data_IF_902552324241
#
_entry.id   IF_902552324241
#
_cell.length_a   1.000
_cell.length_b   1.000
_cell.length_c   1.000
_cell.angle_alpha   90.00
_cell.angle_beta   90.00
_cell.angle_gamma   90.00
#
_symmetry.space_group_name_H-M   'P 1'
#
loop_
_entity.id
_entity.type
_entity.pdbx_description
1 polymer ?
#
# COMPACT_ATOMS: atom_id res chain seq x y z
N UNK A 1 14.10 -28.37 59.32
CA UNK A 1 14.96 -27.55 60.17
C UNK A 1 16.06 -27.59 58.94
N UNK A 2 16.87 -26.54 58.76
CA UNK A 2 16.93 -25.01 59.43
C UNK A 2 18.11 -24.29 58.07
N UNK A 3 17.72 -23.20 57.96
CA UNK A 3 18.33 -22.15 57.51
C UNK A 3 19.53 -22.33 56.57
N UNK A 4 19.31 -21.31 55.17
CA UNK A 4 20.50 -20.07 55.06
C UNK A 4 21.65 -19.78 56.02
N UNK A 5 22.37 -18.96 55.97
CA UNK A 5 23.28 -18.81 54.06
C UNK A 5 24.89 -18.01 54.95
N UNK A 6 25.42 -17.81 53.82
CA UNK A 6 26.69 -16.46 54.11
C UNK A 6 27.95 -17.52 52.49
N UNK A 7 28.77 -16.52 52.30
CA UNK A 7 28.96 -15.13 52.66
C UNK A 7 29.25 -14.63 51.36
N UNK A 8 29.36 -13.07 51.28
CA UNK A 8 29.98 -12.16 50.12
C UNK A 8 31.30 -12.00 50.47
N UNK A 9 32.41 -12.27 50.17
CA UNK A 9 33.63 -11.62 50.40
C UNK A 9 34.18 -10.31 49.78
N UNK A 10 33.92 -9.37 50.55
CA UNK A 10 34.83 -7.82 50.20
C UNK A 10 36.25 -8.10 50.04
N UNK A 11 36.54 -7.36 49.17
CA UNK A 11 37.93 -7.01 48.96
C UNK A 11 37.96 -5.15 48.96
N UNK A 12 38.50 -4.50 49.89
CA UNK A 12 38.70 -3.12 50.09
C UNK A 12 40.35 -2.92 49.62
N UNK A 13 40.04 -2.15 48.45
CA UNK A 13 41.55 -1.42 48.09
C UNK A 13 41.38 0.27 48.63
N UNK A 14 42.52 0.87 49.04
CA UNK A 14 42.67 2.08 49.56
C UNK A 14 42.73 2.90 49.27
N UNK A 15 41.99 4.15 49.92
CA UNK A 15 41.39 5.50 49.64
C UNK A 15 43.25 6.16 49.56
N UNK A 16 43.21 7.12 47.97
CA UNK A 16 43.71 7.80 48.27
C UNK A 16 43.30 8.76 47.69
N UNK A 17 42.90 9.75 48.65
CA UNK A 17 42.18 11.33 49.15
C UNK A 17 43.53 12.32 48.06
N UNK A 18 42.95 12.67 46.66
CA UNK A 18 43.10 13.57 46.58
C UNK A 18 42.35 14.20 45.72
N UNK A 19 42.62 15.93 47.09
CA UNK A 19 41.37 16.59 46.72
C UNK A 19 41.13 17.70 45.58
N UNK A 20 39.65 17.57 45.95
CA UNK A 20 39.00 18.78 44.82
C UNK A 20 40.01 19.87 44.16
N UNK A 21 38.95 19.07 42.68
CA UNK A 21 38.58 21.32 41.95
C UNK A 21 37.77 20.56 41.62
N UNK A 22 36.46 21.52 41.27
CA UNK A 22 35.30 21.49 40.67
C UNK A 22 35.22 22.17 39.49
N UNK A 23 35.10 21.35 38.37
CA UNK A 23 34.66 21.77 36.83
C UNK A 23 33.18 21.05 36.42
N UNK A 24 32.58 22.29 37.02
CA UNK A 24 31.28 22.49 36.33
C UNK A 24 30.97 22.10 34.64
N UNK A 25 30.85 21.41 33.94
CA UNK A 25 30.60 21.12 32.64
C UNK A 25 29.45 20.25 31.98
N UNK A 26 28.66 21.08 32.58
CA UNK A 26 27.03 20.80 31.71
C UNK A 26 27.25 20.01 30.60
N UNK A 27 26.76 18.54 30.73
CA UNK A 27 26.51 17.64 29.31
C UNK A 27 25.43 17.92 28.95
N UNK A 28 25.15 19.01 27.56
CA UNK A 28 24.38 19.11 26.66
C UNK A 28 23.79 18.03 26.12
N UNK A 29 22.85 17.17 26.99
CA UNK A 29 21.87 16.14 26.04
C UNK A 29 21.75 16.41 24.79
N UNK A 30 22.33 16.14 23.54
CA UNK A 30 22.30 16.35 22.19
C UNK A 30 20.66 15.79 21.84
N UNK A 31 19.60 16.22 22.01
CA UNK A 31 19.08 15.04 21.21
C UNK A 31 19.33 15.05 19.98
N UNK A 32 19.41 13.85 19.46
CA UNK A 32 19.48 13.02 17.93
C UNK A 32 18.17 13.56 17.69
N UNK A 33 18.03 14.77 16.90
CA UNK A 33 16.76 15.25 15.73
C UNK A 33 16.75 14.14 14.69
N UNK A 34 15.84 12.93 15.24
CA UNK A 34 15.04 12.15 14.34
C UNK A 34 15.13 13.21 13.07
N UNK A 35 15.80 12.89 12.32
CA UNK A 35 15.76 13.34 10.41
C UNK A 35 14.35 12.89 10.25
N UNK A 36 13.60 13.90 10.53
CA UNK A 36 12.02 13.58 9.97
C UNK A 36 12.10 14.16 8.88
N UNK A 37 12.43 12.85 7.51
CA UNK A 37 12.06 13.18 6.35
C UNK A 37 10.83 13.53 6.02
N UNK A 38 10.51 14.84 6.19
CA UNK A 38 9.01 15.20 5.84
C UNK A 38 9.30 14.95 3.83
N UNK A 39 8.74 13.74 3.76
CA UNK A 39 8.13 13.98 2.16
C UNK A 39 7.57 15.35 2.26
N UNK A 40 8.20 16.20 1.24
CA UNK A 40 7.30 17.40 0.85
C UNK A 40 6.29 16.66 -0.29
N UNK A 41 4.99 16.94 -0.05
CA UNK A 41 4.23 17.03 -0.44
C UNK A 41 4.26 17.91 -1.68
N UNK A 42 5.15 17.94 -2.57
CA UNK A 42 5.06 18.44 -3.76
C UNK A 42 3.37 19.27 -4.14
N UNK A 43 2.92 20.26 -4.43
CA UNK A 43 1.63 20.60 -4.34
C UNK A 43 1.55 19.78 -5.98
N UNK A 44 0.68 18.79 -6.05
CA UNK A 44 -0.48 17.96 -7.19
C UNK A 44 0.03 18.73 -8.48
N UNK A 45 0.73 18.85 -9.15
CA UNK A 45 0.72 19.70 -10.61
C UNK A 45 -0.88 18.89 -11.60
N UNK A 46 -1.48 19.96 -11.95
CA UNK A 46 -2.63 19.43 -12.38
C UNK A 46 -2.65 18.46 -13.76
N UNK A 47 -3.26 17.38 -12.91
CA UNK A 47 -3.57 16.19 -13.80
C UNK A 47 -3.62 16.15 -15.53
N UNK A 48 -2.84 16.28 -16.15
CA UNK A 48 -3.07 16.26 -17.91
C UNK A 48 -3.89 15.25 -18.32
N UNK A 49 -4.17 15.46 -19.79
CA UNK A 49 -4.85 14.29 -20.56
C UNK A 49 -4.60 12.87 -20.57
N UNK A 50 -3.28 13.14 -21.06
CA UNK A 50 -2.32 11.91 -20.83
C UNK A 50 -2.37 10.66 -19.72
N UNK A 51 -2.33 11.66 -18.44
CA UNK A 51 -1.94 11.18 -17.09
C UNK A 51 -3.81 10.16 -17.37
N UNK A 52 -4.79 11.00 -16.93
CA UNK A 52 -5.85 10.57 -17.48
C UNK A 52 -6.35 9.31 -17.92
N UNK A 53 -6.37 9.57 -19.10
CA UNK A 53 -6.46 8.38 -19.96
C UNK A 53 -5.84 7.12 -19.81
N UNK A 54 -4.44 7.01 -18.99
CA UNK A 54 -3.40 6.05 -18.33
C UNK A 54 -4.41 5.64 -17.32
N UNK A 55 -4.69 7.01 -16.55
CA UNK A 55 -5.70 5.60 -15.11
C UNK A 55 -7.14 5.38 -16.14
N UNK A 56 -7.57 5.49 -16.78
CA UNK A 56 -8.73 5.15 -17.41
C UNK A 56 -8.86 3.81 -17.92
N UNK A 57 -7.85 3.60 -18.67
CA UNK A 57 -6.91 2.30 -19.06
C UNK A 57 -6.74 1.53 -18.05
N UNK A 58 -5.75 1.46 -16.95
CA UNK A 58 -5.71 0.76 -15.86
C UNK A 58 -7.00 0.44 -15.14
N UNK A 59 -7.95 1.33 -15.30
CA UNK A 59 -9.08 0.91 -14.46
C UNK A 59 -9.89 -0.35 -14.96
N UNK A 60 -10.36 -0.24 -16.48
CA UNK A 60 -10.40 -0.87 -17.70
C UNK A 60 -10.03 -2.40 -17.66
N UNK A 61 -8.48 -2.36 -17.20
CA UNK A 61 -7.80 -3.72 -17.45
C UNK A 61 -8.29 -4.55 -15.73
N UNK A 62 -8.00 -3.96 -15.02
CA UNK A 62 -8.54 -4.39 -13.93
C UNK A 62 -10.40 -4.40 -13.66
N UNK A 63 -11.02 -4.32 -13.87
CA UNK A 63 -12.55 -4.12 -14.23
C UNK A 63 -12.24 -5.61 -14.96
N UNK A 64 -11.97 -6.13 -15.98
CA UNK A 64 -11.75 -7.09 -16.98
C UNK A 64 -11.04 -8.41 -16.15
N UNK A 65 -10.26 -8.43 -15.50
CA UNK A 65 -9.12 -9.29 -14.66
C UNK A 65 -10.41 -9.55 -13.71
N UNK A 66 -10.81 -8.54 -12.97
CA UNK A 66 -11.73 -8.95 -11.96
C UNK A 66 -12.93 -9.67 -12.31
N UNK A 67 -13.50 -9.24 -13.66
CA UNK A 67 -14.67 -9.78 -14.35
C UNK A 67 -14.04 -11.45 -14.65
N UNK A 68 -13.13 -11.53 -14.89
CA UNK A 68 -12.66 -13.26 -15.13
C UNK A 68 -13.02 -13.53 -13.99
N UNK A 69 -12.51 -13.50 -12.77
CA UNK A 69 -12.49 -14.11 -11.59
C UNK A 69 -13.53 -14.19 -10.83
N UNK A 70 -14.28 -13.03 -10.76
CA UNK A 70 -15.93 -13.35 -10.65
C UNK A 70 -16.60 -14.14 -11.20
N UNK A 71 -17.02 -14.67 -12.38
CA UNK A 71 -17.41 -15.45 -13.16
C UNK A 71 -16.89 -16.69 -12.80
N UNK A 72 -15.62 -16.85 -12.78
CA UNK A 72 -14.86 -17.77 -12.34
C UNK A 72 -15.43 -18.45 -10.62
N UNK A 73 -15.11 -17.75 -9.65
CA UNK A 73 -15.46 -18.07 -8.97
C UNK A 73 -17.37 -18.10 -7.72
N UNK A 74 -18.11 -17.23 -8.71
CA UNK A 74 -19.59 -16.97 -8.21
C UNK A 74 -20.21 -17.91 -9.59
N UNK A 75 -20.12 -17.57 -10.33
CA UNK A 75 -21.04 -17.98 -11.77
C UNK A 75 -20.67 -17.16 -12.52
N UNK A 76 -21.66 -17.19 -13.96
CA UNK A 76 -21.78 -16.20 -14.82
C UNK A 76 -23.06 -15.27 -14.55
N UNK A 77 -23.68 -15.49 -13.41
CA UNK A 77 -24.60 -14.46 -13.51
C UNK A 77 -24.40 -13.34 -12.74
N UNK A 78 -23.32 -13.01 -12.38
CA UNK A 78 -22.56 -11.87 -11.74
C UNK A 78 -22.22 -11.25 -13.05
N UNK A 79 -22.92 -10.03 -13.42
CA UNK A 79 -22.64 -9.02 -14.37
C UNK A 79 -21.75 -7.58 -13.71
N UNK A 80 -21.91 -7.49 -12.45
CA UNK A 80 -21.51 -6.06 -11.61
C UNK A 80 -20.24 -5.40 -12.19
N UNK A 81 -18.99 -6.20 -12.75
CA UNK A 81 -17.82 -5.46 -13.40
C UNK A 81 -17.76 -5.21 -14.81
N UNK A 82 -18.92 -6.06 -15.81
CA UNK A 82 -19.12 -5.33 -17.25
C UNK A 82 -20.25 -4.52 -16.93
N UNK A 83 -20.90 -4.35 -15.89
CA UNK A 83 -22.15 -3.09 -15.91
C UNK A 83 -21.38 -1.88 -15.62
N UNK A 84 -20.42 -1.98 -14.69
CA UNK A 84 -19.63 -0.60 -14.29
C UNK A 84 -18.99 -0.54 -15.35
N UNK A 85 -17.73 -1.38 -16.26
CA UNK A 85 -17.38 -0.66 -17.29
C UNK A 85 -18.52 -0.03 -18.09
N UNK A 86 -19.41 -0.74 -18.68
CA UNK A 86 -20.00 0.05 -19.38
C UNK A 86 -20.73 1.72 -19.11
N UNK A 87 -20.92 2.14 -17.85
CA UNK A 87 -20.63 3.27 -16.92
C UNK A 87 -19.91 3.95 -17.38
N UNK A 88 -18.86 3.40 -17.78
CA UNK A 88 -17.47 4.11 -17.86
C UNK A 88 -17.02 4.53 -19.50
N UNK A 89 -17.42 3.70 -20.19
CA UNK A 89 -17.30 3.81 -22.09
C UNK A 89 -18.73 4.90 -21.97
N UNK A 90 -19.69 4.69 -21.46
CA UNK A 90 -20.26 6.17 -21.58
C UNK A 90 -20.42 7.40 -21.43
N UNK A 91 -19.50 7.38 -20.27
CA UNK A 91 -18.84 8.32 -19.77
C UNK A 91 -17.90 8.76 -20.42
N UNK A 92 -16.99 8.40 -21.01
CA UNK A 92 -15.84 8.22 -21.86
C UNK A 92 -15.66 7.64 -23.06
N UNK A 93 -16.34 8.92 -24.34
CA UNK A 93 -16.90 7.81 -25.33
C UNK A 93 -15.75 8.31 -26.18
N UNK A 94 -14.62 8.98 -26.16
CA UNK A 94 -13.58 9.59 -26.67
C UNK A 94 -12.29 8.32 -26.33
N UNK A 95 -12.55 7.42 -25.40
CA UNK A 95 -11.60 6.04 -25.01
C UNK A 95 -12.16 4.88 -24.89
N UNK A 96 -13.27 4.89 -25.90
CA UNK A 96 -13.96 3.19 -26.01
C UNK A 96 -12.91 2.71 -26.50
N UNK A 97 -12.67 2.43 -27.65
CA UNK A 97 -11.98 1.55 -28.20
C UNK A 97 -10.24 1.09 -27.27
N UNK A 98 -9.87 2.14 -26.70
CA UNK A 98 -8.92 2.14 -25.98
C UNK A 98 -9.40 0.86 -24.18
N UNK A 99 -10.20 1.53 -23.97
CA UNK A 99 -11.23 0.93 -22.39
C UNK A 99 -11.68 -0.30 -22.63
N UNK A 100 -11.99 -0.63 -24.00
CA UNK A 100 -12.55 -2.25 -24.35
C UNK A 100 -10.81 -3.24 -24.56
N UNK A 101 -10.65 -2.47 -25.21
CA UNK A 101 -9.29 -3.70 -25.38
C UNK A 101 -8.44 -3.41 -24.08
N UNK A 102 -8.40 -2.76 -23.16
CA UNK A 102 -7.65 -2.56 -21.79
C UNK A 102 -8.80 -3.46 -20.97
N UNK A 103 -10.23 -3.88 -21.06
CA UNK A 103 -10.78 -4.60 -20.20
C UNK A 103 -10.85 -6.13 -20.56
N UNK A 104 -10.51 -6.01 -22.31
CA UNK A 104 -10.64 -7.88 -22.76
C UNK A 104 -8.93 -8.14 -22.33
N UNK A 105 -7.90 -7.21 -22.62
CA UNK A 105 -6.16 -7.90 -22.30
C UNK A 105 -6.55 -8.20 -20.95
N UNK A 106 -7.11 -7.65 -19.35
CA UNK A 106 -6.94 -7.76 -18.37
C UNK A 106 -7.86 -9.25 -18.12
N UNK A 107 -9.23 -8.79 -18.90
CA UNK A 107 -9.62 -10.66 -18.78
C UNK A 107 -8.88 -11.95 -19.01
N UNK A 108 -8.10 -11.52 -20.38
CA UNK A 108 -7.30 -12.96 -20.90
C UNK A 108 -6.22 -12.77 -20.07
N UNK A 109 -5.84 -11.85 -19.21
CA UNK A 109 -4.64 -12.26 -18.15
C UNK A 109 -5.14 -13.19 -17.65
N UNK A 110 -6.24 -12.87 -16.84
CA UNK A 110 -6.47 -13.94 -15.45
C UNK A 110 -7.03 -15.60 -15.86
N UNK A 111 -7.79 -15.41 -17.10
CA UNK A 111 -7.91 -16.58 -17.81
C UNK A 111 -7.06 -17.03 -18.35
N UNK A 112 -5.67 -16.61 -18.86
CA UNK A 112 -4.41 -17.40 -19.07
C UNK A 112 -3.98 -17.83 -17.54
N UNK A 113 -4.40 -17.43 -16.83
CA UNK A 113 -3.55 -18.07 -14.87
C UNK A 113 -4.01 -18.73 -14.28
N UNK A 114 -5.65 -18.60 -14.55
CA UNK A 114 -6.87 -19.36 -13.55
C UNK A 114 -7.81 -20.30 -13.86
N UNK A 115 -7.37 -21.56 -13.66
CA UNK A 115 -8.92 -22.03 -14.80
C UNK A 115 -9.98 -23.19 -13.28
N UNK A 116 -9.70 -22.63 -12.06
CA UNK A 116 -10.64 -23.01 -11.25
C UNK A 116 -10.65 -22.21 -10.06
N UNK A 117 -11.70 -21.96 -9.41
CA UNK A 117 -11.74 -21.00 -8.43
C UNK A 117 -11.21 -21.65 -6.84
N UNK A 118 -9.68 -21.06 -6.97
CA UNK A 118 -9.01 -21.53 -5.34
C UNK A 118 -8.55 -20.29 -4.63
N UNK A 119 -7.67 -20.44 -3.16
CA UNK A 119 -7.60 -19.17 -2.88
C UNK A 119 -6.72 -18.14 -3.53
N UNK A 120 -5.61 -18.81 -4.61
CA UNK A 120 -4.68 -17.45 -5.08
C UNK A 120 -6.00 -17.30 -6.11
N UNK A 121 -6.41 -17.67 -6.64
CA UNK A 121 -7.95 -16.69 -7.27
C UNK A 121 -8.81 -15.96 -6.43
N UNK A 122 -9.05 -16.09 -5.53
CA UNK A 122 -9.73 -15.28 -4.88
C UNK A 122 -8.96 -14.11 -4.06
N UNK A 123 -7.81 -14.08 -3.50
CA UNK A 123 -7.16 -13.29 -3.54
C UNK A 123 -6.44 -12.50 -4.48
N UNK A 124 -6.20 -12.76 -5.34
CA UNK A 124 -5.77 -11.98 -6.53
C UNK A 124 -7.25 -11.16 -7.24
N UNK A 125 -8.56 -11.37 -7.13
CA UNK A 125 -9.83 -10.71 -7.25
C UNK A 125 -9.43 -9.99 -6.43
N UNK A 126 -9.42 -10.27 -4.45
CA UNK A 126 -9.51 -9.20 -4.10
C UNK A 126 -8.23 -8.21 -3.99
N UNK A 127 -6.86 -7.94 -4.78
CA UNK A 127 -5.75 -7.17 -4.87
C UNK A 127 -6.17 -6.27 -6.29
N UNK A 128 -7.09 -6.99 -7.27
CA UNK A 128 -7.66 -6.74 -7.87
C UNK A 128 -8.42 -5.30 -7.75
N UNK A 129 -9.31 -5.92 -6.94
CA UNK A 129 -10.08 -4.89 -6.72
C UNK A 129 -10.11 -3.47 -5.56
N UNK A 130 -8.72 -4.12 -4.61
CA UNK A 130 -8.14 -3.11 -4.09
C UNK A 130 -7.41 -1.88 -4.74
N UNK A 131 -6.99 -2.28 -6.16
CA UNK A 131 -6.29 -1.77 -6.99
C UNK A 131 -7.33 -0.50 -7.75
N UNK A 132 -8.65 -1.32 -7.94
CA UNK A 132 -9.73 -0.91 -8.79
C UNK A 132 -10.05 0.70 -7.89
N UNK A 133 -10.17 -0.02 -6.91
CA UNK A 133 -10.85 1.38 -5.98
C UNK A 133 -9.49 2.84 -5.66
N UNK A 134 -8.16 2.14 -5.55
CA UNK A 134 -7.48 3.27 -5.72
C UNK A 134 -7.17 4.18 -6.91
N UNK A 135 -7.55 3.61 -7.98
CA UNK A 135 -7.42 4.15 -9.38
C UNK A 135 -8.72 4.97 -9.55
N UNK A 136 -9.89 4.39 -9.35
CA UNK A 136 -11.10 5.52 -8.87
C UNK A 136 -11.25 6.61 -8.36
N UNK A 137 -10.55 6.32 -6.85
CA UNK A 137 -10.23 7.67 -6.28
C UNK A 137 -9.24 8.43 -6.63
N UNK A 138 -8.31 8.28 -7.54
CA UNK A 138 -7.30 8.71 -8.33
C UNK A 138 -8.06 9.89 -9.34
N UNK A 139 -8.57 9.23 -10.13
CA UNK A 139 -9.59 9.45 -11.26
C UNK A 139 -10.59 10.85 -10.31
N UNK A 140 -11.86 10.35 -9.59
CA UNK A 140 -12.21 10.98 -9.35
C UNK A 140 -11.00 12.38 -7.94
N UNK A 141 -10.52 12.24 -7.93
CA UNK A 141 -9.94 13.58 -7.06
C UNK A 141 -8.72 14.50 -8.12
N UNK A 142 -9.10 14.24 -9.99
CA UNK A 142 -8.87 14.76 -11.01
C UNK A 142 -9.68 16.36 -10.41
N UNK A 143 -10.73 16.23 -10.42
CA UNK A 143 -12.33 17.42 -10.45
C UNK A 143 -12.99 17.70 -8.76
N UNK A 144 -12.13 17.43 -7.87
CA UNK A 144 -11.81 18.17 -6.90
C UNK A 144 -11.04 19.22 -6.90
#
# INVERSE_FOLDING_TARGET
MLHTPAAFARYRGPMHLRAALLALTLAAAAPSALAQQQQQQQPAQPRGESWYRTQLVELAEVLGGAHYLRILCDGRGDQRWRDYMRGVIEREPRYNTDLVDSFNRGYRQEEARFYSCDNAARQVEAELRARGLRVSQALSARHQ
#
